data_IF_103512223230
#
_entry.id   IF_103512223230
#
_cell.length_a   1.000
_cell.length_b   1.000
_cell.length_c   1.000
_cell.angle_alpha   90.00
_cell.angle_beta   90.00
_cell.angle_gamma   90.00
#
_symmetry.space_group_name_H-M   'P 1'
#
loop_
_entity.id
_entity.type
_entity.pdbx_description
1 polymer ?
#
# COMPACT_ATOMS: atom_id res chain seq x y z
N UNK A 1 -3.32 -15.31 -2.48
CA UNK A 1 -3.47 -16.38 -3.40
C UNK A 1 -5.64 -16.70 -3.26
N UNK A 2 -5.72 -17.31 -4.51
CA UNK A 2 -7.34 -17.49 -4.76
C UNK A 2 -7.18 -19.70 -4.72
N UNK A 3 -7.95 -19.74 -4.24
CA UNK A 3 -8.18 -21.04 -3.70
C UNK A 3 -9.36 -22.25 -4.18
N UNK A 4 -10.04 -21.97 -5.57
CA UNK A 4 -10.34 -23.54 -6.00
C UNK A 4 -9.46 -23.96 -6.19
N UNK A 5 -9.90 -25.36 -6.90
CA UNK A 5 -8.96 -26.49 -7.59
C UNK A 5 -9.26 -25.55 -8.92
N UNK A 6 -8.32 -26.25 -9.83
CA UNK A 6 -8.16 -25.39 -10.98
C UNK A 6 -9.29 -26.48 -11.94
N UNK A 7 -9.53 -27.16 -11.48
CA UNK A 7 -10.28 -28.31 -12.67
C UNK A 7 -11.13 -29.01 -11.31
N UNK A 8 -12.61 -29.20 -12.30
CA UNK A 8 -13.34 -29.72 -10.38
C UNK A 8 -14.90 -30.12 -12.44
N UNK A 9 -15.76 -30.77 -11.89
CA UNK A 9 -16.78 -31.68 -12.68
C UNK A 9 -18.28 -30.26 -11.97
N UNK A 10 -19.11 -30.21 -12.86
CA UNK A 10 -20.20 -29.46 -12.86
C UNK A 10 -21.00 -29.39 -11.37
N UNK A 11 -21.33 -31.02 -11.51
CA UNK A 11 -21.92 -31.43 -10.19
C UNK A 11 -21.22 -30.99 -8.61
N UNK A 12 -20.03 -31.01 -8.63
CA UNK A 12 -18.52 -30.69 -7.71
C UNK A 12 -19.42 -29.40 -6.76
N UNK A 13 -19.21 -29.53 -5.42
CA UNK A 13 -19.30 -28.44 -4.39
C UNK A 13 -18.26 -28.52 -3.94
N UNK A 14 -17.17 -27.16 -4.56
CA UNK A 14 -15.79 -26.47 -4.48
C UNK A 14 -15.68 -25.55 -3.45
N UNK A 15 -15.05 -25.36 -2.49
CA UNK A 15 -15.18 -24.66 -1.86
C UNK A 15 -13.88 -23.28 -2.58
N UNK A 16 -14.52 -22.00 -2.43
CA UNK A 16 -13.22 -20.87 -2.41
C UNK A 16 -13.22 -19.89 -1.16
N UNK A 17 -11.69 -20.07 -1.37
CA UNK A 17 -11.19 -19.27 -0.56
C UNK A 17 -10.24 -18.38 -0.57
N UNK A 18 -9.88 -17.01 -0.19
CA UNK A 18 -8.75 -15.68 -0.63
C UNK A 18 -7.77 -16.09 0.34
N UNK A 19 -6.42 -16.87 0.29
CA UNK A 19 -5.74 -16.99 1.01
C UNK A 19 -4.77 -15.62 1.19
N UNK A 20 -4.70 -14.51 2.44
CA UNK A 20 -3.92 -13.54 2.59
C UNK A 20 -2.64 -13.64 3.65
N UNK A 21 -1.61 -13.24 2.81
CA UNK A 21 -0.30 -13.30 3.98
C UNK A 21 -0.09 -11.93 3.94
N UNK A 22 0.39 -11.19 5.08
CA UNK A 22 1.05 -9.85 4.97
C UNK A 22 2.54 -10.13 5.37
N UNK A 23 3.45 -9.57 4.26
CA UNK A 23 4.52 -9.93 3.57
C UNK A 23 5.21 -8.61 4.53
N UNK A 24 4.56 -7.74 4.76
CA UNK A 24 4.98 -6.15 5.24
C UNK A 24 4.80 -6.20 7.03
N UNK A 25 5.73 -4.71 7.17
CA UNK A 25 5.96 -4.50 8.60
C UNK A 25 4.78 -3.62 9.29
N UNK A 26 3.68 -3.32 8.49
CA UNK A 26 2.46 -3.11 9.52
C UNK A 26 1.00 -3.76 9.83
N UNK A 27 0.85 -4.21 10.86
CA UNK A 27 -0.37 -5.30 11.27
C UNK A 27 -1.27 -4.44 10.71
N UNK A 28 -2.33 -5.47 10.11
CA UNK A 28 -4.16 -4.98 9.90
C UNK A 28 -4.55 -5.95 10.73
N UNK A 29 -5.28 -4.52 11.13
CA UNK A 29 -6.40 -4.96 12.40
C UNK A 29 -7.71 -5.63 11.73
N UNK A 30 -8.30 -6.59 12.79
CA UNK A 30 -9.40 -7.55 12.09
C UNK A 30 -10.61 -7.04 11.41
N UNK A 31 -10.87 -7.38 10.51
CA UNK A 31 -11.82 -6.47 9.54
C UNK A 31 -11.54 -5.64 8.63
N UNK A 32 -10.09 -4.99 8.93
CA UNK A 32 -9.56 -4.14 7.95
C UNK A 32 -9.23 -5.16 6.42
N UNK A 33 -8.82 -5.67 6.07
CA UNK A 33 -8.55 -6.67 5.08
C UNK A 33 -9.98 -7.28 4.49
N UNK A 34 -10.45 -6.72 3.43
CA UNK A 34 -11.76 -7.45 2.66
C UNK A 34 -11.13 -7.93 1.55
N UNK A 35 -11.96 -8.75 1.02
CA UNK A 35 -11.76 -9.04 -0.05
C UNK A 35 -13.30 -9.56 -0.87
N UNK A 36 -13.52 -9.40 -2.33
CA UNK A 36 -14.63 -10.01 -3.30
C UNK A 36 -14.22 -10.50 -4.12
N UNK A 37 -15.33 -11.21 -4.52
CA UNK A 37 -14.94 -12.51 -5.99
C UNK A 37 -15.56 -11.33 -6.96
N UNK A 38 -14.88 -11.60 -8.07
CA UNK A 38 -15.64 -10.90 -9.50
C UNK A 38 -15.22 -11.89 -10.81
N UNK A 39 -15.41 -11.12 -11.99
CA UNK A 39 -15.04 -11.45 -13.37
C UNK A 39 -15.83 -12.55 -14.01
N UNK A 40 -16.74 -13.30 -13.21
CA UNK A 40 -17.91 -14.24 -13.20
C UNK A 40 -19.56 -13.68 -12.95
N UNK A 41 -20.37 -13.97 -14.13
CA UNK A 41 -21.37 -14.04 -12.93
C UNK A 41 -21.35 -15.12 -11.85
N UNK A 42 -21.88 -14.13 -10.56
CA UNK A 42 -21.54 -15.00 -9.25
C UNK A 42 -22.83 -16.01 -9.46
N UNK A 43 -23.76 -15.20 -9.83
CA UNK A 43 -25.62 -16.74 -9.50
C UNK A 43 -25.18 -17.44 -10.01
N UNK A 44 -24.58 -17.40 -11.22
CA UNK A 44 -24.63 -18.90 -11.77
C UNK A 44 -23.46 -19.93 -10.65
N UNK A 45 -22.55 -19.82 -10.02
CA UNK A 45 -21.95 -20.36 -9.36
C UNK A 45 -22.44 -20.79 -7.54
N UNK A 46 -23.29 -19.69 -7.52
CA UNK A 46 -24.04 -19.51 -6.09
C UNK A 46 -23.22 -18.91 -5.26
N UNK A 47 -22.45 -17.85 -5.65
CA UNK A 47 -21.74 -16.67 -4.80
C UNK A 47 -22.65 -14.95 -5.04
N UNK A 48 -22.72 -14.71 -3.91
CA UNK A 48 -23.23 -13.66 -3.76
C UNK A 48 -22.20 -12.58 -3.92
N UNK A 49 -22.53 -10.95 -4.14
CA UNK A 49 -21.77 -10.00 -4.64
C UNK A 49 -21.33 -9.22 -2.74
N UNK A 50 -20.30 -8.72 -3.17
CA UNK A 50 -20.00 -7.68 -1.93
C UNK A 50 -18.75 -8.33 -1.20
N UNK A 51 -18.52 -7.38 -0.23
CA UNK A 51 -16.61 -7.77 0.21
C UNK A 51 -16.99 -8.57 1.88
N UNK A 52 -16.24 -9.44 1.99
CA UNK A 52 -16.18 -10.38 3.16
C UNK A 52 -14.61 -9.85 3.86
N UNK A 53 -14.29 -9.96 5.14
CA UNK A 53 -13.83 -9.49 5.90
C UNK A 53 -12.87 -10.59 6.24
N UNK A 54 -11.62 -10.37 6.76
CA UNK A 54 -10.91 -11.22 7.70
C UNK A 54 -10.98 -11.16 9.53
N UNK A 55 -11.45 -12.46 9.92
CA UNK A 55 -12.04 -12.90 11.59
C UNK A 55 -10.88 -12.50 12.20
N UNK A 56 -9.87 -12.12 11.70
CA UNK A 56 -8.65 -12.02 12.73
C UNK A 56 -7.92 -10.96 12.32
N UNK A 57 -6.66 -10.52 12.88
CA UNK A 57 -5.76 -9.92 12.48
C UNK A 57 -4.70 -10.53 11.63
N UNK A 58 -3.72 -9.24 10.34
CA UNK A 58 -2.72 -9.75 9.94
C UNK A 58 -1.74 -9.57 10.90
N UNK A 59 -1.10 -10.28 11.45
CA UNK A 59 0.45 -9.57 11.83
C UNK A 59 1.33 -9.53 11.01
N UNK A 60 1.89 -7.79 11.70
CA UNK A 60 3.39 -7.43 10.98
C UNK A 60 4.32 -8.68 10.70
N UNK A 61 5.16 -8.79 9.45
CA UNK A 61 6.07 -9.04 9.78
C UNK A 61 7.07 -8.62 10.58
N UNK A 62 8.12 -9.22 11.50
CA UNK A 62 8.81 -8.51 12.50
C UNK A 62 10.09 -9.84 12.89
N UNK A 63 10.76 -9.60 13.93
CA UNK A 63 11.93 -10.13 14.34
C UNK A 63 11.11 -11.80 15.10
N UNK A 64 9.99 -11.63 15.89
CA UNK A 64 9.12 -12.56 16.50
C UNK A 64 8.38 -13.18 15.73
N UNK A 65 7.71 -12.85 14.14
CA UNK A 65 6.49 -13.09 13.25
C UNK A 65 7.25 -13.14 11.89
N UNK A 66 8.79 -14.08 11.63
CA UNK A 66 9.38 -13.83 10.49
C UNK A 66 8.54 -14.00 9.12
N UNK A 67 7.44 -14.78 9.40
CA UNK A 67 6.53 -14.96 7.86
C UNK A 67 5.56 -14.40 8.06
N UNK A 68 4.93 -13.32 8.81
CA UNK A 68 4.17 -12.09 8.57
C UNK A 68 2.62 -13.24 8.89
N UNK A 69 1.60 -12.47 9.25
CA UNK A 69 0.41 -13.20 9.39
C UNK A 69 -0.49 -13.70 8.36
N UNK A 70 -1.19 -14.66 8.64
CA UNK A 70 -1.92 -15.62 7.69
C UNK A 70 -3.65 -15.35 7.73
N UNK A 71 -4.16 -14.96 7.05
CA UNK A 71 -5.87 -15.01 7.35
C UNK A 71 -6.18 -15.83 5.82
N UNK A 72 -7.85 -17.01 6.03
CA UNK A 72 -8.61 -17.31 4.89
C UNK A 72 -9.78 -16.24 5.24
N UNK A 73 -10.29 -15.94 3.75
CA UNK A 73 -11.69 -15.38 3.51
C UNK A 73 -12.48 -16.29 2.84
N UNK A 74 -13.20 -17.16 3.65
CA UNK A 74 -14.02 -18.05 3.20
C UNK A 74 -15.09 -17.10 2.09
N UNK A 75 -15.75 -17.59 1.04
CA UNK A 75 -16.50 -17.77 0.13
C UNK A 75 -17.80 -18.30 0.30
N UNK A 76 -17.69 -19.68 0.92
CA UNK A 76 -18.38 -20.80 0.84
C UNK A 76 -18.25 -21.32 -0.25
N UNK A 77 -19.07 -22.53 -0.72
CA UNK A 77 -19.02 -23.26 -1.49
C UNK A 77 -19.46 -23.16 -2.91
N UNK A 78 -19.23 -23.40 -4.45
CA UNK A 78 -20.07 -23.10 -5.47
C UNK A 78 -20.48 -24.07 -5.98
N UNK A 79 -21.21 -24.24 -6.74
CA UNK A 79 -21.78 -25.26 -7.47
C UNK A 79 -22.14 -24.37 -8.56
N UNK A 80 -21.46 -24.89 -10.17
CA UNK A 80 -21.99 -24.28 -11.42
C UNK A 80 -23.29 -24.76 -11.83
N UNK A 81 -24.13 -24.00 -11.72
CA UNK A 81 -25.74 -24.11 -12.34
C UNK A 81 -26.19 -24.77 -13.56
N UNK A 82 -25.11 -23.89 -14.60
CA UNK A 82 -25.78 -24.02 -15.81
C UNK A 82 -25.05 -25.35 -16.57
N UNK A 83 -25.86 -25.85 -17.65
CA UNK A 83 -25.33 -26.84 -18.51
C UNK A 83 -24.36 -26.46 -18.99
N UNK A 84 -23.17 -27.09 -19.31
CA UNK A 84 -22.11 -27.21 -19.74
C UNK A 84 -21.94 -28.82 -20.89
N UNK A 85 -21.69 -28.32 -22.18
CA UNK A 85 -21.16 -29.18 -22.85
C UNK A 85 -19.08 -29.26 -23.10
N UNK A 86 -18.89 -30.57 -22.70
CA UNK A 86 -17.60 -31.28 -22.79
C UNK A 86 -17.07 -30.35 -21.55
N UNK A 87 -16.39 -28.87 -21.65
CA UNK A 87 -15.99 -27.93 -20.61
C UNK A 87 -15.85 -26.93 -21.03
N UNK A 88 -16.10 -25.79 -19.58
CA UNK A 88 -15.86 -24.26 -20.11
C UNK A 88 -14.72 -23.70 -19.29
N UNK A 89 -13.92 -22.38 -19.52
CA UNK A 89 -12.73 -22.18 -18.74
C UNK A 89 -13.73 -20.45 -18.19
N UNK A 90 -13.44 -20.62 -17.17
CA UNK A 90 -13.79 -19.26 -16.41
C UNK A 90 -12.59 -18.49 -15.85
N UNK A 91 -12.54 -17.47 -15.99
CA UNK A 91 -11.41 -16.57 -15.20
C UNK A 91 -11.95 -15.95 -13.90
N UNK A 92 -11.53 -16.51 -12.57
CA UNK A 92 -12.13 -15.93 -11.15
C UNK A 92 -11.38 -14.94 -10.87
N UNK A 93 -11.60 -13.52 -10.31
CA UNK A 93 -10.64 -12.54 -9.84
C UNK A 93 -11.04 -12.85 -8.32
N UNK A 94 -10.04 -12.36 -7.34
CA UNK A 94 -10.37 -11.74 -6.19
C UNK A 94 -9.69 -10.35 -5.92
N UNK A 95 -10.10 -9.04 -5.36
CA UNK A 95 -9.92 -7.58 -5.63
C UNK A 95 -9.54 -8.03 -3.95
N UNK A 96 -8.40 -7.39 -3.06
CA UNK A 96 -8.08 -7.01 -1.89
C UNK A 96 -8.37 -6.02 -1.86
N UNK A 97 -8.23 -5.19 -0.82
CA UNK A 97 -8.77 -3.77 -0.86
C UNK A 97 -8.31 -3.75 1.42
N UNK A 98 -7.22 -3.21 1.80
CA UNK A 98 -7.28 -2.94 3.03
C UNK A 98 -6.45 -1.38 3.59
N UNK A 99 -6.53 -0.71 4.47
CA UNK A 99 -5.57 0.29 4.85
C UNK A 99 -4.18 -0.43 5.54
N UNK A 100 -3.04 0.40 5.02
CA UNK A 100 -1.68 -0.03 4.95
C UNK A 100 -1.09 1.29 5.41
N UNK A 101 0.38 1.00 6.03
CA UNK A 101 1.29 2.16 6.41
C UNK A 101 2.69 2.07 5.88
N UNK A 102 3.33 2.97 5.43
CA UNK A 102 4.97 2.80 5.36
C UNK A 102 5.65 3.58 6.25
N UNK A 103 6.37 3.46 6.92
CA UNK A 103 7.06 4.62 7.72
C UNK A 103 8.51 4.44 7.31
N UNK A 104 9.47 5.77 7.27
CA UNK A 104 10.68 5.84 7.35
C UNK A 104 11.16 6.71 8.35
N UNK A 105 12.38 6.59 8.91
CA UNK A 105 13.13 7.26 9.34
C UNK A 105 14.79 7.12 9.00
N UNK A 106 15.43 8.73 9.30
CA UNK A 106 17.01 8.20 8.49
C UNK A 106 17.51 9.43 8.93
N UNK A 107 18.56 9.64 9.55
CA UNK A 107 19.68 10.64 9.92
C UNK A 107 19.57 11.96 9.29
N UNK A 108 19.47 12.92 9.68
CA UNK A 108 19.74 14.11 8.59
C UNK A 108 20.76 15.33 9.13
N UNK A 109 21.14 16.06 8.57
CA UNK A 109 22.14 16.76 9.40
C UNK A 109 21.46 18.61 8.66
N UNK A 110 20.79 18.85 9.93
CA UNK A 110 20.51 20.50 9.74
C UNK A 110 21.36 21.48 10.15
N UNK A 111 22.02 21.71 9.04
CA UNK A 111 23.36 22.85 8.96
C UNK A 111 22.86 24.06 8.49
N UNK A 112 23.36 25.47 8.92
CA UNK A 112 23.45 26.09 7.69
C UNK A 112 24.45 26.46 6.73
N UNK A 113 24.10 26.88 6.14
CA UNK A 113 25.49 27.61 5.03
C UNK A 113 26.72 27.98 5.12
N UNK A 114 26.22 28.92 6.44
CA UNK A 114 27.17 29.83 7.12
C UNK A 114 28.03 29.08 8.22
N UNK A 115 27.81 27.79 8.42
CA UNK A 115 28.67 26.62 9.86
C UNK A 115 29.62 26.24 8.79
N UNK A 116 29.25 26.20 7.56
CA UNK A 116 30.30 25.13 7.06
C UNK A 116 31.68 25.90 6.76
N UNK A 117 31.92 26.93 6.87
CA UNK A 117 33.09 27.91 6.69
C UNK A 117 33.95 27.43 8.25
N UNK A 118 33.30 26.86 9.44
CA UNK A 118 34.05 26.90 10.56
C UNK A 118 34.87 25.37 10.94
N UNK A 119 35.27 24.77 10.28
CA UNK A 119 35.99 23.62 10.14
C UNK A 119 35.28 22.43 11.29
N UNK A 120 34.47 21.91 11.62
CA UNK A 120 33.74 21.12 12.50
C UNK A 120 33.01 20.54 11.47
N UNK A 121 33.27 19.18 11.34
CA UNK A 121 32.18 18.65 10.46
C UNK A 121 31.49 17.49 11.40
N UNK A 122 30.40 18.82 12.29
CA UNK A 122 29.14 17.82 13.04
C UNK A 122 28.21 16.74 12.08
N UNK A 123 28.55 17.13 11.05
CA UNK A 123 27.38 16.17 10.12
C UNK A 123 27.30 16.61 8.47
N UNK A 124 26.90 15.77 7.59
CA UNK A 124 26.45 16.18 6.28
C UNK A 124 25.49 16.25 6.16
N UNK A 125 25.19 17.22 4.94
CA UNK A 125 24.26 17.61 4.20
C UNK A 125 23.87 17.04 2.83
N UNK A 126 24.72 16.02 2.49
CA UNK A 126 24.71 15.96 0.95
C UNK A 126 24.23 14.63 1.17
N UNK A 127 23.76 14.18 -0.13
CA UNK A 127 23.38 12.95 -0.66
C UNK A 127 22.09 11.64 -0.09
N UNK A 128 22.49 10.67 -0.64
CA UNK A 128 21.11 10.04 -0.26
C UNK A 128 20.75 9.38 1.27
N UNK A 129 20.10 9.47 1.88
CA UNK A 129 19.84 9.65 3.22
C UNK A 129 18.80 7.93 3.51
N UNK A 130 18.19 7.47 2.58
CA UNK A 130 17.99 6.30 2.28
C UNK A 130 18.95 5.08 2.44
N UNK A 131 18.58 3.93 3.20
CA UNK A 131 19.70 2.93 3.71
C UNK A 131 19.04 1.80 3.94
N UNK A 132 19.33 0.72 4.12
CA UNK A 132 18.88 -0.68 4.16
C UNK A 132 17.84 -0.30 5.82
N UNK A 133 16.75 -0.96 6.01
CA UNK A 133 16.17 -1.02 7.55
C UNK A 133 15.52 0.53 7.81
N UNK A 134 15.94 1.76 6.93
CA UNK A 134 15.62 3.02 7.24
C UNK A 134 13.59 3.07 6.99
N UNK A 135 13.30 2.25 5.94
CA UNK A 135 11.98 1.98 5.31
C UNK A 135 11.19 1.03 5.74
N UNK A 136 9.49 0.61 6.21
CA UNK A 136 9.68 -0.09 6.20
C UNK A 136 8.73 -0.81 5.26
N UNK A 137 8.94 -2.33 5.42
CA UNK A 137 8.29 -2.95 4.06
C UNK A 137 7.28 -2.68 3.92
N UNK A 138 6.69 -2.10 2.71
CA UNK A 138 5.43 -2.01 2.20
C UNK A 138 5.10 -2.07 1.10
N UNK A 139 3.92 -1.64 0.12
CA UNK A 139 3.89 -1.40 -1.39
C UNK A 139 3.94 -0.41 -1.91
N UNK A 140 4.14 0.63 -0.72
CA UNK A 140 4.21 2.16 -1.64
C UNK A 140 5.69 2.30 -0.76
N UNK A 141 6.88 2.78 -0.91
CA UNK A 141 8.10 2.86 -0.44
C UNK A 141 8.10 4.63 -0.84
N UNK A 142 9.10 4.40 0.24
CA UNK A 142 10.26 5.90 -0.13
C UNK A 142 11.66 5.45 -0.59
N UNK A 143 11.71 5.53 -1.79
CA UNK A 143 12.88 5.31 -2.74
C UNK A 143 14.53 5.80 -2.34
N UNK A 144 14.33 7.47 -2.15
CA UNK A 144 15.24 8.21 -2.29
C UNK A 144 14.33 9.30 -1.01
N UNK A 145 15.52 10.23 -0.17
CA UNK A 145 15.39 11.01 0.74
C UNK A 145 17.11 11.66 0.31
N UNK A 146 16.90 12.72 -0.59
CA UNK A 146 18.21 13.33 -0.83
C UNK A 146 17.89 14.93 0.42
N UNK A 147 18.81 15.44 1.03
CA UNK A 147 19.22 16.68 1.82
C UNK A 147 20.18 17.88 1.51
N UNK A 148 19.65 18.69 0.94
CA UNK A 148 20.58 20.07 0.39
C UNK A 148 20.22 20.92 1.48
N UNK A 149 21.79 22.51 1.61
CA UNK A 149 21.47 23.26 2.22
C UNK A 149 20.71 24.31 0.76
N UNK A 150 19.61 24.77 1.14
CA UNK A 150 18.93 25.73 -0.02
C UNK A 150 19.03 27.56 0.50
N UNK A 151 19.51 27.60 1.48
CA UNK A 151 19.88 29.21 1.92
C UNK A 151 20.39 29.11 3.05
N UNK A 152 21.26 30.52 3.52
CA UNK A 152 21.80 30.08 4.90
C UNK A 152 20.80 29.42 6.34
N UNK A 153 19.91 29.76 6.65
CA UNK A 153 19.05 29.43 6.94
C UNK A 153 17.94 28.46 7.07
N UNK A 154 18.17 27.84 5.96
CA UNK A 154 17.41 26.74 5.33
C UNK A 154 17.59 25.25 4.80
N UNK A 155 17.77 24.09 5.22
CA UNK A 155 17.84 22.81 4.72
C UNK A 155 16.62 22.60 3.67
N UNK A 156 17.05 21.83 2.82
CA UNK A 156 15.43 20.95 1.80
C UNK A 156 15.91 19.54 1.76
N UNK A 157 14.36 18.79 1.87
CA UNK A 157 15.18 17.75 1.96
C UNK A 157 13.33 17.13 0.39
N UNK A 158 14.05 16.54 -0.67
CA UNK A 158 13.18 16.06 -1.44
C UNK A 158 13.01 14.57 -1.58
N UNK A 159 11.94 14.24 -1.48
CA UNK A 159 11.15 12.88 -0.35
C UNK A 159 10.87 12.49 -1.88
N UNK A 160 11.46 10.97 -2.61
CA UNK A 160 10.83 10.16 -3.56
C UNK A 160 9.82 9.11 -3.26
N UNK A 161 8.76 8.99 -3.30
CA UNK A 161 7.47 8.02 -3.05
C UNK A 161 7.00 7.33 -4.28
N UNK A 162 7.44 6.02 -4.24
CA UNK A 162 6.86 5.16 -5.07
C UNK A 162 5.55 4.01 -4.79
N UNK A 163 5.07 3.64 -5.65
CA UNK A 163 4.11 2.55 -5.83
C UNK A 163 5.17 1.22 -6.51
N UNK A 164 5.85 0.42 -5.93
CA UNK A 164 6.77 -0.99 -5.84
C UNK A 164 5.70 -1.90 -5.92
N UNK A 165 4.68 -1.86 -5.45
CA UNK A 165 3.35 -2.90 -5.42
C UNK A 165 2.94 -3.16 -7.15
N UNK A 166 2.12 -4.35 -7.30
CA UNK A 166 0.85 -4.22 -8.69
C UNK A 166 0.20 -3.78 -8.58
N UNK A 167 -0.80 -2.92 -7.10
CA UNK A 167 -1.91 -2.57 -6.84
C UNK A 167 -2.21 -1.21 -7.20
N UNK A 168 -3.22 -0.83 -6.48
CA UNK A 168 -3.50 0.43 -6.72
C UNK A 168 -3.95 1.15 -5.25
N UNK A 169 -3.40 2.48 -5.16
CA UNK A 169 -2.93 3.05 -4.13
C UNK A 169 -4.45 4.32 -3.91
N UNK A 170 -4.93 4.60 -2.83
CA UNK A 170 -5.70 5.32 -2.35
C UNK A 170 -6.00 6.15 -0.91
N UNK A 171 -6.70 7.68 -0.84
CA UNK A 171 -6.24 7.87 0.73
C UNK A 171 -6.93 7.23 1.74
N UNK A 172 -6.26 7.58 2.85
CA UNK A 172 -6.59 6.49 4.27
C UNK A 172 -8.54 6.61 4.16
N UNK A 173 -8.72 7.86 3.88
CA UNK A 173 -10.18 8.07 4.04
C UNK A 173 -11.30 7.17 3.22
N UNK A 174 -10.14 6.76 2.34
CA UNK A 174 -11.55 5.74 1.64
C UNK A 174 -12.10 4.44 1.58
N UNK A 175 -13.38 4.28 1.44
CA UNK A 175 -14.06 3.04 1.70
C UNK A 175 -13.49 1.90 0.56
N UNK A 176 -13.36 1.19 1.21
CA UNK A 176 -13.41 -0.47 -0.17
C UNK A 176 -14.62 -0.31 -1.15
N UNK A 177 -15.60 -0.53 -0.47
CA UNK A 177 -17.07 -0.68 -1.06
C UNK A 177 -17.12 0.30 -2.39
N UNK A 178 -16.88 1.99 -1.67
CA UNK A 178 -16.71 3.04 -2.90
C UNK A 178 -15.68 2.85 -3.64
N UNK A 179 -14.37 2.37 -3.83
CA UNK A 179 -13.99 2.38 -4.84
C UNK A 179 -14.65 1.33 -6.20
N UNK A 180 -15.21 0.95 -5.69
CA UNK A 180 -15.80 0.28 -7.06
C UNK A 180 -16.94 0.74 -8.21
N UNK A 181 -17.38 1.89 -7.64
CA UNK A 181 -17.61 2.66 -8.10
C UNK A 181 -16.49 3.57 -8.90
N UNK A 182 -16.76 3.31 -10.54
CA UNK A 182 -15.41 3.91 -11.55
C UNK A 182 -15.66 5.66 -11.12
N UNK A 183 -16.55 6.57 -11.35
CA UNK A 183 -16.26 7.64 -11.26
C UNK A 183 -15.45 7.79 -9.65
N UNK A 184 -15.84 7.57 -8.39
CA UNK A 184 -15.48 7.83 -7.15
C UNK A 184 -13.69 7.67 -7.47
N UNK A 185 -13.43 6.47 -7.72
CA UNK A 185 -12.11 5.45 -7.55
C UNK A 185 -11.54 6.60 -8.87
N UNK A 186 -11.90 6.91 -9.79
CA UNK A 186 -10.53 7.86 -10.55
C UNK A 186 -10.29 9.17 -9.51
N UNK A 187 -11.20 9.79 -9.22
CA UNK A 187 -11.26 10.80 -8.29
C UNK A 187 -10.18 10.91 -7.24
N UNK A 188 -9.78 9.85 -7.09
CA UNK A 188 -8.92 9.52 -5.02
C UNK A 188 -7.77 8.67 -5.43
N UNK A 189 -8.19 8.23 -7.21
CA UNK A 189 -6.56 7.04 -7.46
C UNK A 189 -5.40 7.99 -7.27
N UNK A 190 -4.45 6.90 -7.04
CA UNK A 190 -3.22 7.09 -6.97
C UNK A 190 -2.63 8.38 -5.72
N UNK A 191 -3.15 8.79 -4.91
CA UNK A 191 -3.30 9.73 -3.79
C UNK A 191 -3.43 9.03 -2.57
N UNK A 192 -2.42 9.39 -1.89
CA UNK A 192 -2.12 8.77 -0.33
C UNK A 192 -1.85 10.22 0.85
N UNK A 193 -2.01 9.55 1.49
CA UNK A 193 -1.51 10.32 3.03
C UNK A 193 -0.05 10.99 3.13
N UNK A 194 0.75 11.97 3.46
CA UNK A 194 1.94 11.74 4.22
C UNK A 194 2.08 12.78 5.59
N UNK A 195 2.92 12.36 6.45
CA UNK A 195 3.00 12.85 7.56
C UNK A 195 4.19 13.26 8.03
N UNK A 196 5.17 14.20 8.08
CA UNK A 196 6.64 14.36 8.41
C UNK A 196 6.34 14.24 10.14
N UNK A 197 6.78 13.53 10.86
CA UNK A 197 6.60 13.39 12.57
C UNK A 197 7.53 14.19 13.35
N UNK A 198 8.62 14.07 12.70
CA UNK A 198 10.42 14.44 13.07
C UNK A 198 10.67 15.11 12.16
N UNK A 199 11.85 16.13 11.87
CA UNK A 199 12.24 17.15 13.05
C UNK A 199 10.88 18.21 13.30
N UNK A 200 10.76 18.48 14.30
CA UNK A 200 9.44 19.73 14.73
C UNK A 200 9.88 20.86 13.49
N UNK A 201 9.23 21.23 12.71
CA UNK A 201 8.80 22.52 12.34
C UNK A 201 9.51 22.38 10.43
N UNK A 202 9.69 21.15 10.20
CA UNK A 202 9.46 20.24 8.56
C UNK A 202 7.92 20.66 8.07
N UNK A 203 8.47 21.62 6.95
CA UNK A 203 6.96 22.19 5.99
C UNK A 203 7.42 21.73 4.53
N UNK A 204 6.15 21.02 4.18
CA UNK A 204 6.53 20.47 3.19
C UNK A 204 5.35 21.13 1.87
N UNK A 205 5.74 21.10 0.64
CA UNK A 205 4.60 21.71 -0.47
C UNK A 205 3.89 20.53 -0.68
N UNK A 206 2.54 20.51 -0.39
CA UNK A 206 1.39 20.27 -1.42
C UNK A 206 0.75 20.61 -2.54
N UNK A 207 0.47 20.15 -3.41
CA UNK A 207 -0.28 20.38 -4.42
C UNK A 207 -1.34 21.15 -4.44
N UNK A 208 -1.83 21.18 -2.82
CA UNK A 208 -3.23 22.26 -2.31
C UNK A 208 -3.03 22.63 -1.37
N UNK A 209 -2.60 24.18 -1.08
CA UNK A 209 -2.80 24.50 0.27
C UNK A 209 -1.42 25.13 0.95
N UNK A 210 -1.56 24.99 2.09
CA UNK A 210 -0.04 26.19 2.43
C UNK A 210 0.76 25.26 2.90
N UNK A 211 1.94 25.64 3.18
CA UNK A 211 3.07 24.31 2.93
C UNK A 211 2.44 23.62 4.91
N UNK A 212 2.77 22.36 4.99
CA UNK A 212 2.26 21.79 6.16
C UNK A 212 3.01 20.53 6.39
N UNK A 213 2.90 20.05 8.06
CA UNK A 213 3.61 18.88 7.95
C UNK A 213 2.84 17.42 7.86
N UNK A 214 1.57 17.84 6.94
CA UNK A 214 0.80 16.65 6.12
C UNK A 214 0.13 17.27 5.20
N UNK A 215 0.18 16.37 4.11
CA UNK A 215 -1.28 16.54 3.17
C UNK A 215 -1.07 15.17 2.40
N UNK A 216 -2.11 15.44 1.22
CA UNK A 216 -1.93 14.41 0.39
C UNK A 216 -1.18 14.66 -0.94
N UNK A 217 -0.58 13.46 -1.54
CA UNK A 217 -0.11 13.79 -2.34
C UNK A 217 -0.39 12.87 -3.76
N UNK A 218 -0.31 12.78 -4.84
CA UNK A 218 -0.82 12.55 -6.15
C UNK A 218 0.47 11.45 -7.00
N UNK A 219 0.25 10.14 -6.71
CA UNK A 219 1.50 9.72 -7.85
C UNK A 219 1.03 10.02 -8.97
N UNK A 220 2.46 10.15 -10.22
CA UNK A 220 1.76 10.12 -11.06
C UNK A 220 1.50 8.76 -12.47
N UNK A 221 1.56 9.10 -13.14
CA UNK A 221 1.53 7.76 -14.06
C UNK A 221 2.28 6.80 -14.17
N UNK A 222 3.01 6.67 -13.89
CA UNK A 222 4.47 5.77 -13.43
C UNK A 222 4.44 5.26 -12.40
N UNK A 223 3.40 5.90 -11.00
CA UNK A 223 3.58 5.54 -9.99
C UNK A 223 4.27 6.19 -8.90
N UNK A 224 5.14 7.81 -8.99
CA UNK A 224 6.05 7.78 -8.95
C UNK A 224 5.84 9.65 -8.17
N UNK A 225 6.42 10.24 -7.06
CA UNK A 225 5.90 11.50 -6.71
C UNK A 225 7.48 12.22 -5.89
N UNK A 226 7.72 13.23 -5.78
CA UNK A 226 8.60 13.31 -5.25
C UNK A 226 7.56 14.93 -4.67
N UNK A 227 8.34 14.26 -3.18
CA UNK A 227 8.04 15.62 -2.63
C UNK A 227 9.14 16.85 -1.82
N UNK A 228 8.92 17.90 -1.72
CA UNK A 228 9.97 18.65 -1.42
C UNK A 228 9.06 19.35 0.18
N UNK A 229 10.49 19.30 1.17
CA UNK A 229 10.37 19.39 2.34
C UNK A 229 11.29 20.65 2.85
N UNK A 230 11.02 21.51 4.05
CA UNK A 230 12.35 22.62 4.26
C UNK A 230 12.06 22.49 6.03
N UNK A 231 12.86 22.80 6.36
CA UNK A 231 13.33 23.21 7.82
C UNK A 231 13.51 24.28 7.98
N UNK A 232 13.78 25.70 8.95
CA UNK A 232 14.83 26.72 8.93
C UNK A 232 15.34 25.85 9.82
N UNK A 233 16.85 26.47 10.06
CA UNK A 233 18.18 26.41 10.67
C UNK A 233 18.66 27.22 11.92
N UNK A 234 18.00 26.55 12.89
CA UNK A 234 18.21 27.64 14.23
C UNK A 234 19.81 27.13 14.66
N UNK A 235 20.09 26.50 14.61
CA UNK A 235 20.99 25.36 14.87
C UNK A 235 21.68 24.72 14.05
N UNK A 236 23.24 23.93 14.06
CA UNK A 236 23.64 22.74 13.30
C UNK A 236 23.33 21.77 14.60
N UNK A 237 22.55 20.80 13.84
CA UNK A 237 21.67 19.69 14.96
C UNK A 237 22.21 18.25 13.72
N UNK A 238 22.37 17.20 14.21
CA UNK A 238 21.68 16.10 13.21
C UNK A 238 20.77 15.65 14.22
N UNK A 239 19.58 15.15 13.78
CA UNK A 239 18.62 14.50 13.84
C UNK A 239 17.96 13.30 13.18
N UNK A 240 16.88 13.56 13.34
CA UNK A 240 15.81 11.99 12.67
C UNK A 240 14.81 12.64 11.96
N UNK A 241 14.90 12.66 10.75
CA UNK A 241 13.74 12.96 9.25
C UNK A 241 12.78 11.07 9.75
N UNK A 242 11.78 11.49 10.16
CA UNK A 242 10.81 10.62 10.12
C UNK A 242 9.56 10.95 9.95
N UNK A 243 8.80 9.91 8.56
CA UNK A 243 7.43 9.88 7.71
C UNK A 243 6.67 8.88 8.09
N UNK A 244 5.60 9.54 8.08
CA UNK A 244 4.49 8.18 7.61
C UNK A 244 3.75 8.45 6.28
N UNK A 245 3.34 7.75 5.68
CA UNK A 245 2.73 7.25 4.86
C UNK A 245 1.62 6.58 4.98
N UNK A 246 0.20 6.92 5.13
CA UNK A 246 -0.97 6.32 5.12
C UNK A 246 -2.41 6.51 4.37
N UNK A 247 -2.83 5.41 3.81
CA UNK A 247 -2.96 4.79 2.29
C UNK A 247 -4.33 3.45 2.55
N UNK A 248 -5.12 3.65 1.75
CA UNK A 248 -5.68 2.23 1.55
C UNK A 248 -4.92 1.55 -0.05
N UNK A 249 -4.67 0.06 0.06
CA UNK A 249 -4.11 -0.44 -0.68
C UNK A 249 -5.27 -1.56 -1.80
N UNK A 250 -5.42 -1.56 -2.30
CA UNK A 250 -5.88 -2.61 -3.43
C UNK A 250 -5.48 -3.29 -4.57
N UNK A 251 -5.54 -4.46 -4.46
CA UNK A 251 -4.62 -5.46 -5.30
C UNK A 251 -5.63 -6.29 -5.98
N UNK A 252 -5.25 -7.22 -6.79
CA UNK A 252 -5.96 -8.39 -7.15
C UNK A 252 -5.73 -9.53 -7.57
N UNK A 253 -5.71 -10.46 -7.25
CA UNK A 253 -5.65 -12.18 -7.93
C UNK A 253 -6.78 -12.56 -8.70
N UNK A 254 -5.89 -13.21 -9.69
CA UNK A 254 -7.04 -13.94 -10.72
C UNK A 254 -6.14 -15.40 -10.58
N UNK A 255 -7.19 -16.75 -10.97
CA UNK A 255 -7.43 -17.82 -11.19
C UNK A 255 -8.14 -18.45 -12.82
N UNK A 256 -7.56 -19.42 -12.99
CA UNK A 256 -8.52 -19.67 -14.24
C UNK A 256 -8.98 -21.22 -13.57
N UNK A 257 -10.56 -21.54 -13.56
CA UNK A 257 -10.61 -22.61 -13.33
C UNK A 257 -11.13 -23.12 -14.34
N UNK A 258 -11.59 -24.36 -15.43
CA UNK A 258 -12.00 -25.01 -16.04
C UNK A 258 -13.19 -26.28 -15.22
N UNK A 259 -14.31 -25.93 -15.78
CA UNK A 259 -15.63 -26.68 -15.33
C UNK A 259 -15.85 -27.80 -16.71
N UNK A 260 -16.22 -29.47 -16.19
CA UNK A 260 -16.25 -30.49 -16.86
C UNK A 260 -17.78 -30.49 -16.62
N UNK A 261 -18.35 -31.15 -17.91
CA UNK A 261 -19.66 -31.39 -17.75
C UNK A 261 -19.37 -32.47 -16.67
N UNK A 262 -20.61 -32.95 -16.10
CA UNK A 262 -20.56 -34.08 -15.25
C UNK A 262 -20.96 -35.56 -16.09
N UNK A 263 -20.35 -36.62 -16.04
CA UNK A 263 -20.43 -37.78 -16.47
C UNK A 263 -22.09 -38.34 -15.72
N UNK A 264 -22.63 -38.29 -16.63
CA UNK A 264 -24.12 -39.12 -15.94
C UNK A 264 -23.67 -40.94 -15.35
#
# INVERSE_FOLDING_TARGET
>A
NLAPPSQFSQNDSVKIKVLLKNNGETKIATGNAKARIFGVELSNFGLTSGYRSTLGPLEAQGEFTKEGGQQEIDFGNIKYKLSIINSDVFTLRARLCYPYQTKASVDVCIKSSLSQESGEQICDVTGEKVSTGSVSSAPIQITSITEQTRSSDQVRFDITIENKGKGEVYPVTSRCEDLDDEIKRVEVKNQLNVKVNSPVGVLCSFRSGEPSAEGVITLDSTGKETLSCWKNVDETVQDKLSLTLNYVYRDQATKQITIYQSRR
#
